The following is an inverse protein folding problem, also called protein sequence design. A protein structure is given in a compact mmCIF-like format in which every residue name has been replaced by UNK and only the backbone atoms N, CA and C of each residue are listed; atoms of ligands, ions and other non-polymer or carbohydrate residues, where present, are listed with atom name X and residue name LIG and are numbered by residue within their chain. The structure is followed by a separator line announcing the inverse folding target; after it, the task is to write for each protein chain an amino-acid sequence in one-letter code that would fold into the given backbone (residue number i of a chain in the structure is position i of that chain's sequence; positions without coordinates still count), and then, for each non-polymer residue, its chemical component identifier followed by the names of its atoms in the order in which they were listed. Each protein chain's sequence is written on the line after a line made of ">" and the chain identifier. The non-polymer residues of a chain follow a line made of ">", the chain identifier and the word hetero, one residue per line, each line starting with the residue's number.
data_IF_983998386742
#
_entry.id   IF_983998386742
#
_cell.length_a   1.000
_cell.length_b   1.000
_cell.length_c   1.000
_cell.angle_alpha   90.00
_cell.angle_beta   90.00
_cell.angle_gamma   90.00
#
_symmetry.space_group_name_H-M   'P 1'
#
loop_
_entity.id
_entity.type
_entity.pdbx_description
1 polymer ?
#
# COMPACT_ATOMS: atom_id res chain seq x y z
N UNK A 1 -54.86 -29.68 -30.98
CA UNK A 1 -52.66 -29.04 -30.91
C UNK A 1 -52.43 -27.78 -30.08
N UNK A 2 -52.18 -28.18 -29.04
CA UNK A 2 -51.65 -27.19 -28.41
C UNK A 2 -49.99 -26.58 -28.11
N UNK A 3 -49.59 -25.32 -28.82
CA UNK A 3 -48.56 -25.19 -29.00
C UNK A 3 -47.71 -24.89 -27.72
N UNK A 4 -46.92 -25.49 -27.01
CA UNK A 4 -46.24 -25.21 -25.89
C UNK A 4 -44.93 -24.27 -26.84
N UNK A 5 -45.65 -22.94 -25.47
CA UNK A 5 -44.71 -21.82 -25.67
C UNK A 5 -42.97 -21.90 -24.81
N UNK A 6 -42.02 -22.73 -25.81
CA UNK A 6 -40.36 -22.40 -24.51
C UNK A 6 -40.65 -20.86 -24.61
N UNK A 7 -40.38 -20.59 -22.96
CA UNK A 7 -40.12 -19.31 -22.40
C UNK A 7 -38.54 -19.60 -21.78
N UNK A 8 -37.48 -19.34 -22.41
CA UNK A 8 -35.77 -19.27 -22.60
C UNK A 8 -36.34 -18.21 -21.63
N UNK A 9 -35.55 -18.65 -20.15
CA UNK A 9 -35.32 -17.81 -19.15
C UNK A 9 -34.06 -17.54 -19.32
N UNK A 10 -33.38 -16.28 -20.17
CA UNK A 10 -31.95 -16.27 -19.82
C UNK A 10 -31.48 -15.39 -18.75
N UNK A 11 -30.84 -15.92 -17.78
CA UNK A 11 -30.33 -15.68 -16.38
C UNK A 11 -28.97 -14.84 -16.94
N UNK A 12 -29.67 -13.38 -16.87
CA UNK A 12 -28.45 -12.62 -17.00
C UNK A 12 -27.59 -12.89 -15.56
N UNK A 13 -26.73 -13.36 -15.67
CA UNK A 13 -25.24 -14.02 -14.38
C UNK A 13 -24.32 -11.88 -14.37
N UNK A 14 -25.47 -11.22 -13.79
CA UNK A 14 -24.84 -10.01 -13.64
C UNK A 14 -23.21 -10.56 -12.74
N UNK A 15 -22.05 -10.77 -13.23
CA UNK A 15 -20.98 -10.67 -12.68
C UNK A 15 -20.75 -9.16 -11.55
N UNK A 16 -21.03 -9.62 -10.69
CA UNK A 16 -20.47 -8.39 -9.76
C UNK A 16 -18.85 -8.42 -9.80
N UNK A 17 -18.54 -7.84 -10.88
CA UNK A 17 -17.40 -7.22 -10.67
C UNK A 17 -16.63 -6.59 -9.54
N UNK A 18 -16.11 -7.43 -8.49
CA UNK A 18 -16.27 -6.71 -7.29
C UNK A 18 -14.43 -5.87 -7.93
N UNK A 19 -14.39 -4.38 -7.15
CA UNK A 19 -13.37 -3.55 -7.78
C UNK A 19 -12.42 -3.76 -6.78
N UNK A 20 -10.99 -3.68 -7.97
CA UNK A 20 -10.06 -4.20 -7.05
C UNK A 20 -9.32 -2.71 -6.47
N UNK A 21 -9.62 -1.91 -7.18
CA UNK A 21 -8.97 -0.49 -6.45
C UNK A 21 -10.72 0.91 -5.95
N UNK A 22 -10.79 0.74 -5.11
CA UNK A 22 -12.15 1.43 -4.34
C UNK A 22 -11.18 2.66 -3.18
N UNK A 23 -11.14 3.84 -4.36
CA UNK A 23 -10.62 4.88 -3.59
C UNK A 23 -11.68 5.79 -2.82
N UNK A 24 -11.44 6.21 -1.82
CA UNK A 24 -12.68 6.97 -0.99
C UNK A 24 -11.72 8.69 -0.80
N UNK A 25 -12.91 9.60 -1.41
CA UNK A 25 -12.44 10.84 -1.46
C UNK A 25 -12.74 12.02 -0.04
N UNK A 26 -13.60 11.17 0.82
CA UNK A 26 -13.50 11.76 1.98
C UNK A 26 -13.17 10.64 3.12
N UNK A 27 -12.44 11.47 4.40
CA UNK A 27 -11.79 11.31 4.82
C UNK A 27 -12.68 10.62 5.84
N UNK A 28 -12.68 9.60 6.49
CA UNK A 28 -13.31 8.89 7.96
C UNK A 28 -12.67 9.98 9.28
N UNK A 29 -11.58 9.82 9.18
CA UNK A 29 -10.16 10.50 10.22
C UNK A 29 -9.66 11.41 9.77
N UNK A 30 -9.61 12.49 10.36
CA UNK A 30 -8.28 13.28 10.26
C UNK A 30 -7.40 13.92 11.53
N UNK A 31 -6.34 14.40 11.25
CA UNK A 31 -5.45 14.39 12.38
C UNK A 31 -6.24 15.84 13.06
N UNK A 32 -6.68 16.74 12.47
CA UNK A 32 -7.58 17.62 13.53
C UNK A 32 -8.77 17.08 13.54
N UNK A 33 -9.74 16.19 13.65
CA UNK A 33 -10.59 15.74 14.52
C UNK A 33 -10.33 15.12 15.41
N UNK A 34 -8.69 14.79 15.63
CA UNK A 34 -8.57 14.15 16.91
C UNK A 34 -7.27 14.95 17.56
N UNK A 35 -7.60 16.07 17.73
CA UNK A 35 -6.83 17.28 18.25
C UNK A 35 -5.28 16.92 18.05
N UNK A 36 -4.75 16.34 16.60
CA UNK A 36 -3.18 15.86 16.65
C UNK A 36 -2.27 16.60 16.43
N UNK A 37 -1.32 17.52 16.46
CA UNK A 37 -0.10 17.89 15.67
C UNK A 37 -0.02 17.31 14.55
N UNK A 38 -0.29 17.87 13.36
CA UNK A 38 0.63 17.66 12.06
C UNK A 38 0.63 18.69 10.99
N UNK A 39 1.66 18.44 10.10
CA UNK A 39 1.70 19.35 8.74
C UNK A 39 1.17 18.42 7.44
N UNK A 40 0.51 19.70 6.71
CA UNK A 40 -0.18 18.94 5.39
C UNK A 40 0.49 19.91 4.74
N UNK A 41 0.65 18.61 3.35
CA UNK A 41 1.57 19.11 2.18
C UNK A 41 1.09 18.86 0.78
N UNK A 42 1.16 19.82 -0.08
CA UNK A 42 1.04 19.48 -1.35
C UNK A 42 2.28 19.43 -2.34
N UNK A 43 2.26 18.13 -2.45
CA UNK A 43 3.41 17.80 -3.34
C UNK A 43 3.12 17.23 -4.59
N UNK A 44 3.85 17.64 -5.66
CA UNK A 44 3.81 17.71 -7.21
C UNK A 44 4.62 17.17 -7.87
N UNK A 45 3.60 16.20 -8.63
CA UNK A 45 4.72 14.77 -9.26
C UNK A 45 5.09 15.24 -10.49
N UNK A 46 6.25 14.70 -11.05
CA UNK A 46 6.69 15.22 -12.51
C UNK A 46 5.38 14.55 -13.54
N UNK A 47 4.58 14.62 -13.46
CA UNK A 47 3.85 14.32 -14.83
C UNK A 47 2.43 15.40 -14.14
N UNK A 48 2.97 16.01 -12.96
CA UNK A 48 2.08 17.67 -13.03
C UNK A 48 0.64 17.20 -11.48
N UNK A 49 0.67 16.58 -11.40
CA UNK A 49 -0.86 15.82 -10.25
C UNK A 49 -0.22 16.49 -8.64
N UNK A 50 -1.17 17.20 -8.28
CA UNK A 50 -0.71 17.30 -6.64
C UNK A 50 -1.45 16.44 -5.85
N UNK A 51 -0.48 15.77 -5.16
CA UNK A 51 -0.59 14.60 -4.08
C UNK A 51 -0.88 15.54 -2.59
N UNK A 52 -1.89 15.01 -1.51
CA UNK A 52 -2.47 14.95 -0.19
C UNK A 52 -1.16 14.68 0.50
N UNK A 53 -0.47 14.85 1.36
CA UNK A 53 0.70 14.91 2.03
C UNK A 53 0.57 15.32 3.79
N UNK A 54 0.29 14.32 4.80
CA UNK A 54 -0.27 14.49 5.93
C UNK A 54 1.37 14.01 6.26
N UNK A 55 2.17 14.99 7.08
CA UNK A 55 3.39 14.55 8.25
C UNK A 55 3.18 14.83 10.00
N UNK A 56 2.98 13.61 10.43
CA UNK A 56 3.04 13.46 11.57
C UNK A 56 4.95 13.76 12.49
N UNK A 57 5.27 14.57 12.40
CA UNK A 57 6.53 14.46 12.96
C UNK A 57 7.05 13.80 14.55
N UNK A 58 8.24 13.35 14.46
CA UNK A 58 8.37 12.92 15.88
C UNK A 58 8.77 14.01 16.85
N UNK A 59 9.11 13.23 18.32
CA UNK A 59 9.61 13.98 18.94
C UNK A 59 10.94 13.82 18.88
N UNK A 60 11.90 14.91 18.16
CA UNK A 60 13.24 14.61 18.02
C UNK A 60 13.85 14.31 16.42
N UNK A 61 14.79 13.66 16.41
CA UNK A 61 15.28 13.22 15.04
C UNK A 61 14.79 11.98 14.45
N UNK A 62 13.63 11.84 14.32
CA UNK A 62 12.91 10.19 13.78
C UNK A 62 13.47 9.81 12.45
N UNK A 63 13.59 8.61 12.52
CA UNK A 63 13.72 7.85 10.98
C UNK A 63 12.46 8.45 9.93
N UNK A 64 12.03 9.00 9.10
CA UNK A 64 11.78 9.37 7.87
C UNK A 64 10.90 8.11 7.04
N UNK A 65 9.49 8.07 7.78
CA UNK A 65 8.91 6.70 7.38
C UNK A 65 7.57 7.24 6.34
N UNK A 66 7.44 6.49 5.04
CA UNK A 66 6.55 7.03 4.65
C UNK A 66 5.45 5.36 3.64
N UNK A 67 4.38 5.70 4.50
CA UNK A 67 3.51 4.88 3.93
C UNK A 67 2.74 4.83 2.70
N UNK A 68 2.91 4.00 2.09
CA UNK A 68 2.30 3.37 1.02
C UNK A 68 1.01 2.41 0.70
N UNK A 69 -0.06 3.24 1.53
CA UNK A 69 -1.31 2.68 1.41
C UNK A 69 -2.03 1.75 0.40
N UNK A 70 -2.82 0.47 1.50
CA UNK A 70 -3.92 -0.23 0.85
C UNK A 70 -4.72 -0.12 -1.02
N UNK A 71 -5.47 -0.74 -1.45
CA UNK A 71 -6.11 -0.56 -2.93
C UNK A 71 -7.44 0.10 -2.23
N UNK A 72 -7.65 0.27 -0.77
CA UNK A 72 -9.01 0.80 -0.87
C UNK A 72 -9.22 1.98 0.26
N UNK A 73 -9.94 2.94 0.08
CA UNK A 73 -9.50 4.00 1.31
C UNK A 73 -9.39 5.06 0.78
N UNK A 74 -8.58 5.72 1.46
CA UNK A 74 -7.38 6.82 1.91
C UNK A 74 -6.74 6.59 2.66
N UNK A 75 -5.46 7.94 2.89
CA UNK A 75 -4.72 7.73 4.14
C UNK A 75 -5.10 7.90 5.76
N UNK A 76 -6.69 8.15 5.45
CA UNK A 76 -7.28 8.64 6.90
C UNK A 76 -7.30 7.36 7.63
N UNK A 77 -7.96 6.36 6.33
CA UNK A 77 -8.09 4.80 7.60
C UNK A 77 -6.85 4.34 8.19
N UNK A 78 -5.82 4.41 7.47
CA UNK A 78 -4.07 4.34 8.03
C UNK A 78 -4.03 5.41 9.33
N UNK A 79 -4.33 6.11 9.74
CA UNK A 79 -3.70 6.98 10.26
C UNK A 79 -3.57 6.89 11.82
N UNK A 80 -4.71 6.03 12.34
CA UNK A 80 -3.80 5.05 13.75
C UNK A 80 -2.76 4.77 13.99
N UNK A 81 -2.49 3.87 12.77
CA UNK A 81 -1.26 3.42 12.33
C UNK A 81 0.07 4.13 12.34
N UNK A 82 -0.16 5.37 11.66
CA UNK A 82 0.44 6.14 11.76
C UNK A 82 1.00 6.98 13.06
N UNK A 83 0.07 7.07 14.10
CA UNK A 83 0.14 7.56 15.04
C UNK A 83 0.73 6.84 15.91
N UNK A 84 0.50 5.39 16.14
CA UNK A 84 1.32 4.41 16.78
C UNK A 84 2.99 4.30 16.26
N UNK A 85 3.09 4.38 15.14
CA UNK A 85 4.59 4.88 14.86
C UNK A 85 5.54 6.05 15.25
N UNK A 86 5.05 7.09 15.14
CA UNK A 86 5.08 8.15 15.58
C UNK A 86 4.92 7.92 17.13
N UNK A 87 4.01 7.29 18.18
CA UNK A 87 4.37 7.21 19.62
C UNK A 87 5.60 6.75 19.92
N UNK A 88 6.02 5.43 18.96
CA UNK A 88 7.39 5.05 18.69
C UNK A 88 8.75 6.06 18.40
N UNK A 89 8.67 7.35 18.48
CA UNK A 89 9.31 7.95 17.76
C UNK A 89 9.68 7.81 16.43
N UNK A 90 9.17 7.46 15.13
CA UNK A 90 9.31 7.41 13.93
C UNK A 90 9.13 9.32 13.20
N UNK A 91 9.11 9.43 12.41
CA UNK A 91 9.02 10.73 11.52
C UNK A 91 7.90 10.12 10.40
N UNK A 92 6.99 10.30 10.30
CA UNK A 92 5.81 9.52 9.62
C UNK A 92 5.11 10.43 8.89
N UNK A 93 5.18 9.80 7.38
CA UNK A 93 4.33 10.70 6.14
C UNK A 93 3.71 9.73 5.27
N UNK A 94 2.76 9.95 5.44
CA UNK A 94 1.11 9.88 4.88
C UNK A 94 0.75 10.50 3.56
N UNK A 95 0.39 9.77 2.69
CA UNK A 95 -0.17 10.53 1.32
C UNK A 95 -1.06 9.78 1.29
N UNK A 96 -2.09 10.38 -0.63
CA UNK A 96 -3.25 9.93 -1.24
C UNK A 96 -2.35 9.65 -2.17
N UNK A 97 -2.54 8.44 -2.57
CA UNK A 97 -2.36 8.60 -4.22
C UNK A 97 -3.51 9.44 -5.19
N UNK A 98 -3.06 9.75 -6.37
CA UNK A 98 -4.07 10.03 -6.97
C UNK A 98 -4.77 9.80 -7.33
N UNK A 99 -5.89 10.26 -7.32
CA UNK A 99 -7.55 9.86 -7.25
C UNK A 99 -8.31 9.50 -5.44
N UNK A 100 -7.10 9.07 -4.53
CA UNK A 100 -7.42 8.72 -3.29
C UNK A 100 -7.77 10.09 -2.47
N UNK A 101 -8.27 10.49 -1.84
CA UNK A 101 -8.70 11.37 -0.68
C UNK A 101 -8.64 13.02 -1.16
N UNK A 102 -7.72 13.98 -1.34
CA UNK A 102 -7.60 15.07 -1.34
C UNK A 102 -6.73 15.55 -2.38
N UNK A 103 -5.96 14.54 -3.10
CA UNK A 103 -5.31 14.34 -4.40
C UNK A 103 -6.00 14.91 -5.54
N UNK A 104 -5.19 15.14 -6.97
CA UNK A 104 -5.63 15.19 -7.26
C UNK A 104 -6.66 14.26 -8.03
N UNK A 105 -7.58 15.02 -9.10
CA UNK A 105 -8.30 13.68 -9.35
C UNK A 105 -8.03 12.43 -10.50
N UNK A 106 -7.96 11.41 -10.46
CA UNK A 106 -8.02 10.71 -11.63
C UNK A 106 -8.72 9.55 -12.06
N UNK A 107 -8.55 9.71 -13.30
CA UNK A 107 -9.41 8.16 -13.57
C UNK A 107 -9.12 6.69 -13.54
N UNK A 108 -9.36 6.54 -12.40
CA UNK A 108 -9.49 5.09 -11.89
C UNK A 108 -10.16 3.72 -12.36
N UNK A 109 -9.35 2.99 -12.93
CA UNK A 109 -9.82 1.57 -13.48
C UNK A 109 -9.85 0.62 -12.57
N UNK A 110 -11.32 0.46 -11.46
CA UNK A 110 -11.41 0.07 -10.98
C UNK A 110 -11.05 -1.59 -10.79
N UNK A 111 -11.26 -1.86 -11.77
CA UNK A 111 -10.94 -3.50 -11.93
C UNK A 111 -9.47 -3.68 -12.11
N UNK A 112 -8.31 -3.12 -11.99
CA UNK A 112 -7.13 -3.15 -11.91
C UNK A 112 -6.52 -3.16 -10.50
N UNK A 113 -5.48 -4.05 -10.82
CA UNK A 113 -4.87 -4.52 -9.40
C UNK A 113 -3.82 -3.15 -8.88
N UNK A 114 -3.44 -2.34 -9.89
CA UNK A 114 -2.71 -1.03 -9.16
C UNK A 114 -3.15 -0.27 -10.90
N UNK A 115 -2.24 1.02 -10.67
CA UNK A 115 -1.77 1.54 -11.66
C UNK A 115 -0.53 2.17 -11.75
N UNK A 116 0.57 2.10 -12.46
CA UNK A 116 1.79 2.55 -12.94
C UNK A 116 2.02 4.34 -12.17
N UNK A 117 1.06 4.98 -12.61
CA UNK A 117 1.03 6.24 -12.27
C UNK A 117 1.16 6.78 -10.39
N UNK A 118 1.01 5.23 -9.59
CA UNK A 118 0.80 5.16 -8.54
C UNK A 118 2.33 5.31 -7.87
N UNK A 119 3.23 4.44 -8.49
CA UNK A 119 4.82 4.83 -8.52
C UNK A 119 5.26 5.97 -8.68
N UNK A 120 4.86 7.09 -9.67
CA UNK A 120 5.26 8.30 -9.47
C UNK A 120 4.43 8.61 -8.31
N UNK A 121 3.98 8.78 -8.00
CA UNK A 121 3.37 9.63 -6.07
C UNK A 121 4.32 9.51 -5.21
N UNK A 122 4.26 8.31 -5.37
CA UNK A 122 5.50 7.38 -4.30
C UNK A 122 6.95 8.42 -4.47
N UNK A 123 7.22 8.32 -5.82
CA UNK A 123 8.96 8.63 -6.31
C UNK A 123 8.38 10.47 -5.77
N UNK A 124 7.63 11.14 -6.35
CA UNK A 124 7.58 12.42 -5.95
C UNK A 124 7.42 12.75 -4.26
N UNK A 125 6.98 11.87 -3.38
CA UNK A 125 6.66 11.97 -1.82
C UNK A 125 7.91 11.93 -1.45
N UNK A 126 8.66 10.89 -1.68
CA UNK A 126 10.02 10.20 -1.57
C UNK A 126 11.38 11.21 -1.42
N UNK A 127 11.07 11.96 -2.48
CA UNK A 127 11.78 12.94 -2.75
C UNK A 127 11.52 14.12 -1.91
N UNK A 128 10.57 14.52 -1.55
CA UNK A 128 9.89 15.56 -1.29
C UNK A 128 10.72 15.30 0.02
N UNK A 129 10.15 14.55 0.66
CA UNK A 129 11.02 13.78 1.93
C UNK A 129 12.06 13.66 2.25
N UNK A 130 12.84 13.13 1.32
CA UNK A 130 13.79 13.33 1.41
C UNK A 130 14.85 14.62 1.23
N UNK A 131 14.17 15.59 0.39
CA UNK A 131 14.81 16.92 0.79
C UNK A 131 14.40 17.72 1.48
N UNK A 132 13.35 17.41 2.30
CA UNK A 132 12.80 18.41 3.09
C UNK A 132 13.40 17.97 4.80
N UNK A 133 14.59 16.30 5.35
CA UNK A 133 14.90 16.05 6.28
C UNK A 133 15.72 15.60 5.80
N UNK A 134 16.40 15.65 4.93
CA UNK A 134 18.12 15.12 4.96
C UNK A 134 18.22 13.85 5.31
N UNK A 135 17.23 12.87 5.54
CA UNK A 135 17.64 11.32 5.70
C UNK A 135 16.86 10.46 4.64
N UNK A 136 17.69 9.32 4.72
CA UNK A 136 16.92 8.58 3.44
C UNK A 136 15.88 7.84 4.22
N UNK A 137 14.49 7.83 3.48
CA UNK A 137 13.14 7.91 4.08
C UNK A 137 13.02 6.18 4.26
N UNK A 138 12.46 5.50 5.14
CA UNK A 138 11.84 4.17 5.29
C UNK A 138 10.42 4.23 4.25
N UNK A 139 10.18 2.61 3.75
CA UNK A 139 8.80 2.74 3.46
C UNK A 139 8.23 1.44 3.49
N UNK A 140 7.18 1.86 4.10
CA UNK A 140 6.33 0.51 4.60
C UNK A 140 4.74 1.09 3.53
N UNK A 141 4.86 -0.89 2.78
CA UNK A 141 4.20 -0.99 1.53
C UNK A 141 3.13 -1.73 2.19
N UNK A 142 1.63 -1.43 2.08
CA UNK A 142 0.78 -2.82 2.84
C UNK A 142 -0.22 -2.96 1.40
N UNK A 143 -0.62 -4.40 1.27
CA UNK A 143 -0.99 -4.90 0.18
C UNK A 143 -0.85 -4.72 -1.03
N UNK A 144 -1.65 -3.70 -2.10
CA UNK A 144 -1.33 -2.85 -3.32
C UNK A 144 0.48 -1.93 -3.22
N UNK A 145 0.17 -1.30 -1.89
CA UNK A 145 1.62 -0.67 -1.93
C UNK A 145 2.45 -1.17 -1.69
N UNK A 146 2.80 -2.71 -1.25
CA UNK A 146 3.87 -3.51 -1.30
C UNK A 146 3.95 -3.26 -3.31
N UNK A 147 3.47 -3.41 -4.06
CA UNK A 147 3.95 -3.33 -5.51
C UNK A 147 4.33 -2.44 -5.81
N UNK A 148 3.38 -1.02 -5.72
CA UNK A 148 3.73 0.34 -5.52
C UNK A 148 5.26 0.87 -4.77
N UNK A 149 6.09 -0.14 -3.59
CA UNK A 149 7.20 0.11 -3.07
C UNK A 149 8.34 -0.53 -4.02
N UNK A 150 7.46 -2.06 -4.72
CA UNK A 150 8.59 -2.60 -5.12
C UNK A 150 8.91 -1.94 -6.39
N UNK A 151 8.32 -1.87 -6.98
CA UNK A 151 8.19 -0.83 -8.41
C UNK A 151 8.96 0.16 -8.33
N UNK A 152 8.82 1.01 -7.03
CA UNK A 152 9.80 2.70 -7.11
C UNK A 152 11.17 1.80 -6.82
N UNK A 153 11.59 0.89 -5.98
CA UNK A 153 12.94 0.54 -5.62
C UNK A 153 13.54 0.02 -7.16
N UNK A 154 12.92 0.01 -8.36
CA UNK A 154 13.37 -0.52 -9.31
C UNK A 154 13.88 1.52 -10.37
N UNK A 155 13.53 2.59 -9.76
CA UNK A 155 13.50 3.33 -10.51
C UNK A 155 14.44 4.27 -9.36
N UNK A 156 14.29 4.22 -7.84
CA UNK A 156 14.53 5.42 -7.09
C UNK A 156 15.65 5.78 -7.50
N UNK A 157 16.24 7.15 -7.26
CA UNK A 157 17.64 7.96 -7.58
C UNK A 157 17.83 8.79 -6.28
N UNK A 158 17.01 8.34 -5.12
CA UNK A 158 17.50 8.73 -3.68
C UNK A 158 17.69 7.40 -2.62
N UNK A 159 18.41 7.49 -1.97
CA UNK A 159 18.47 6.23 -0.76
C UNK A 159 17.21 6.24 -0.13
N UNK A 160 17.10 4.78 -0.03
CA UNK A 160 16.18 4.29 0.81
C UNK A 160 16.66 3.22 1.69
N UNK A 161 16.40 3.47 3.27
CA UNK A 161 16.98 3.02 3.90
C UNK A 161 16.71 1.47 4.15
N UNK A 162 15.46 1.14 4.63
CA UNK A 162 14.92 0.04 5.42
C UNK A 162 13.32 -0.14 4.74
N UNK A 163 12.61 -1.27 4.32
CA UNK A 163 11.56 -1.33 3.71
C UNK A 163 10.90 -2.42 4.84
N UNK A 164 9.37 -2.21 4.90
CA UNK A 164 8.04 -2.79 5.74
C UNK A 164 7.75 -3.37 4.31
N UNK A 165 7.19 -4.93 4.27
CA UNK A 165 5.85 -5.21 3.47
C UNK A 165 5.01 -5.89 4.42
N UNK A 166 3.73 -5.48 4.44
CA UNK A 166 2.38 -6.28 5.25
C UNK A 166 1.18 -6.47 3.73
N UNK A 167 1.47 -8.01 3.54
CA UNK A 167 0.35 -8.34 3.06
C UNK A 167 1.16 -8.44 1.72
N UNK A 168 2.21 -9.12 1.49
CA UNK A 168 3.27 -8.69 0.57
C UNK A 168 3.20 -9.37 -0.81
N UNK A 169 3.00 -8.89 -2.12
CA UNK A 169 2.19 -8.91 -3.54
C UNK A 169 3.64 -9.29 -4.29
N UNK A 170 4.44 -10.53 -4.30
CA UNK A 170 5.86 -10.90 -4.92
C UNK A 170 5.66 -11.00 -6.34
N UNK A 171 4.61 -11.49 -6.83
CA UNK A 171 4.20 -11.75 -8.41
C UNK A 171 2.87 -11.26 -8.45
N UNK A 172 2.68 -10.06 -8.79
CA UNK A 172 1.30 -9.46 -9.56
C UNK A 172 0.37 -10.19 -10.51
N UNK A 173 1.35 -10.68 -11.26
CA UNK A 173 0.17 -11.76 -12.39
C UNK A 173 -0.24 -13.38 -11.42
N UNK A 174 0.73 -14.00 -10.47
CA UNK A 174 0.30 -15.03 -9.77
C UNK A 174 -0.55 -14.83 -8.43
N UNK A 175 -0.33 -13.64 -8.30
CA UNK A 175 -1.10 -13.17 -7.26
C UNK A 175 -2.88 -12.28 -7.78
N UNK A 176 -3.03 -11.90 -9.22
CA UNK A 176 -4.38 -12.12 -9.62
C UNK A 176 -4.79 -13.20 -9.92
N UNK A 177 -4.13 -14.52 -10.66
CA UNK A 177 -4.52 -15.75 -10.51
C UNK A 177 -5.37 -16.43 -9.50
N UNK A 178 -4.53 -15.95 -8.10
CA UNK A 178 -5.19 -16.58 -6.77
C UNK A 178 -6.82 -15.66 -6.76
N UNK A 179 -6.95 -14.64 -7.01
CA UNK A 179 -7.55 -13.91 -7.09
C UNK A 179 -8.83 -14.13 -8.19
N UNK A 180 -9.12 -14.67 -9.31
CA UNK A 180 -9.70 -14.93 -10.09
C UNK A 180 -9.98 -16.36 -9.81
N UNK A 181 -8.96 -17.34 -9.21
CA UNK A 181 -9.69 -18.76 -8.61
C UNK A 181 -10.45 -18.22 -7.14
N UNK A 182 -10.73 -17.30 -6.59
CA UNK A 182 -11.94 -16.69 -5.65
C UNK A 182 -12.73 -16.09 -6.52
N UNK A 183 -12.96 -15.96 -7.47
CA UNK A 183 -14.19 -14.93 -7.78
C UNK A 183 -13.87 -13.42 -8.07
N UNK A 184 -12.97 -12.87 -8.34
CA UNK A 184 -12.43 -12.05 -8.23
C UNK A 184 -11.93 -11.44 -9.77
N UNK A 185 -12.06 -11.15 -10.82
CA UNK A 185 -11.82 -10.24 -12.03
C UNK A 185 -10.89 -8.93 -12.06
N UNK A 186 -10.02 -9.64 -11.83
CA UNK A 186 -8.76 -7.98 -11.51
C UNK A 186 -7.97 -8.25 -12.95
N UNK A 187 -7.59 -6.85 -13.49
CA UNK A 187 -6.80 -7.08 -14.54
C UNK A 187 -4.84 -6.29 -14.15
N UNK A 188 -4.17 -6.34 -15.00
CA UNK A 188 -2.61 -5.24 -14.79
C UNK A 188 -3.22 -4.55 -15.71
N UNK A 189 -2.25 -3.62 -15.47
CA UNK A 189 -2.15 -2.32 -16.03
C UNK A 189 -1.67 -2.87 -17.24
N UNK A 190 -1.93 -1.70 -18.80
CA UNK A 190 -1.54 -2.21 -19.90
C UNK A 190 0.13 -1.85 -19.61
N UNK A 191 0.62 -2.73 -20.51
CA UNK A 191 2.37 -2.68 -20.85
C UNK A 191 2.79 -3.21 -19.41
N UNK A 192 2.63 -3.37 -18.65
CA UNK A 192 3.53 -4.24 -17.16
C UNK A 192 3.55 -5.27 -17.31
N UNK A 193 4.94 -5.29 -17.00
CA UNK A 193 5.69 -6.65 -17.63
C UNK A 193 6.53 -7.07 -16.24
N UNK A 194 5.62 -8.00 -16.00
CA UNK A 194 5.51 -9.01 -14.79
C UNK A 194 7.00 -9.30 -14.32
N UNK A 195 7.11 -8.56 -13.40
CA UNK A 195 8.52 -9.34 -12.41
C UNK A 195 8.77 -9.20 -11.27
N UNK A 196 9.14 -10.70 -10.62
CA UNK A 196 8.99 -10.84 -9.21
C UNK A 196 9.92 -10.16 -8.78
N UNK A 197 10.05 -9.95 -7.53
CA UNK A 197 10.61 -8.94 -6.42
C UNK A 197 11.54 -9.48 -6.26
N UNK A 198 13.15 -9.26 -6.26
CA UNK A 198 14.20 -9.67 -5.35
C UNK A 198 14.56 -8.77 -4.80
N UNK A 199 14.41 -9.36 -3.58
CA UNK A 199 14.91 -8.31 -2.20
C UNK A 199 16.99 -8.40 -2.82
N UNK A 200 17.40 -6.89 -3.23
CA UNK A 200 18.79 -6.73 -3.91
C UNK A 200 19.40 -6.11 -2.91
N UNK A 201 19.45 -4.99 -1.71
CA UNK A 201 20.78 -4.36 -0.75
C UNK A 201 20.31 -3.42 0.18
N UNK A 202 18.53 -3.74 0.41
CA UNK A 202 17.42 -3.68 1.34
C UNK A 202 16.96 -4.00 2.55
N UNK A 203 17.65 -3.66 3.90
CA UNK A 203 16.96 -4.42 4.56
C UNK A 203 15.46 -4.35 4.48
N UNK A 204 14.85 -5.35 5.03
CA UNK A 204 13.37 -5.75 4.43
C UNK A 204 12.73 -6.60 5.68
N UNK A 205 11.55 -5.93 6.35
CA UNK A 205 10.72 -7.10 7.08
C UNK A 205 9.57 -7.16 6.05
N UNK A 206 9.01 -8.29 6.62
CA UNK A 206 8.06 -8.75 6.17
C UNK A 206 6.85 -9.26 6.80
N UNK A 207 5.96 -8.71 6.89
CA UNK A 207 4.33 -8.90 7.95
C UNK A 207 4.07 -9.52 7.30
N UNK A 208 3.37 -10.89 7.65
CA UNK A 208 2.61 -12.23 7.38
C UNK A 208 1.28 -12.24 7.77
N UNK A 209 0.44 -11.96 7.52
CA UNK A 209 -0.94 -12.72 7.91
C UNK A 209 -1.33 -14.38 7.65
N UNK A 210 -1.32 -15.25 8.58
CA UNK A 210 -1.49 -16.39 9.11
C UNK A 210 -2.88 -17.06 7.90
N UNK A 211 -3.60 -16.56 8.11
CA UNK A 211 -4.88 -16.60 7.42
C UNK A 211 -5.23 -15.90 6.25
N UNK A 212 -4.35 -15.02 5.55
CA UNK A 212 -4.34 -14.65 4.57
C UNK A 212 -4.26 -15.60 3.22
N UNK A 213 -5.47 -15.67 2.66
CA UNK A 213 -5.66 -16.46 1.23
C UNK A 213 -4.93 -16.21 -0.18
N UNK A 214 -4.27 -14.62 0.08
CA UNK A 214 -3.42 -13.78 -1.08
C UNK A 214 -2.39 -14.00 -0.82
N UNK A 215 -1.32 -13.48 0.12
CA UNK A 215 -0.43 -13.41 0.73
C UNK A 215 0.25 -14.53 1.65
N UNK A 216 1.81 -15.25 1.15
CA UNK A 216 1.75 -16.34 2.09
C UNK A 216 3.15 -16.38 2.38
N UNK A 217 3.77 -16.66 3.45
CA UNK A 217 5.22 -17.05 3.45
C UNK A 217 5.84 -17.89 2.27
N UNK A 218 5.30 -18.17 1.71
CA UNK A 218 5.69 -18.65 0.21
C UNK A 218 6.31 -18.08 -0.88
N UNK A 219 5.84 -16.41 -0.44
CA UNK A 219 5.65 -15.19 -1.86
C UNK A 219 6.48 -14.40 -1.17
N UNK A 220 7.45 -14.80 -0.15
CA UNK A 220 8.42 -14.04 0.01
C UNK A 220 9.56 -14.48 -0.76
N UNK A 221 10.25 -13.49 -0.94
CA UNK A 221 11.79 -13.58 -1.88
C UNK A 221 12.87 -14.40 -0.74
N UNK A 222 14.07 -15.44 -1.23
CA UNK A 222 14.42 -15.36 -0.85
C UNK A 222 15.86 -14.56 -0.46
N UNK A 223 16.19 -14.15 0.89
CA UNK A 223 17.28 -13.29 1.46
C UNK A 223 18.28 -13.06 0.05
N UNK A 224 18.00 -11.56 -0.29
CA UNK A 224 18.84 -10.64 -0.61
C UNK A 224 20.57 -10.48 -0.06
N UNK A 225 21.22 -9.15 -0.17
CA UNK A 225 22.52 -8.93 0.38
C UNK A 225 21.84 -8.03 1.70
N UNK A 226 20.43 -7.78 2.03
CA UNK A 226 20.01 -7.07 3.11
C UNK A 226 19.88 -8.04 4.07
N UNK A 227 19.54 -7.44 5.06
CA UNK A 227 19.08 -8.21 6.45
C UNK A 227 17.56 -8.69 6.19
N UNK A 228 16.93 -9.86 6.20
CA UNK A 228 15.85 -10.13 6.39
C UNK A 228 14.78 -10.40 7.12
N UNK A 229 13.56 -9.75 8.02
CA UNK A 229 12.93 -9.99 9.11
C UNK A 229 11.40 -10.83 8.90
N UNK A 230 10.97 -11.81 9.38
CA UNK A 230 9.87 -12.17 8.69
C UNK A 230 9.02 -12.10 10.14
N UNK A 231 7.70 -11.16 10.35
CA UNK A 231 7.10 -11.68 11.34
C UNK A 231 5.86 -12.05 10.72
N UNK A 232 4.91 -12.93 12.14
CA UNK A 232 3.62 -13.74 11.32
C UNK A 232 2.64 -13.05 12.06
N UNK A 233 1.25 -13.04 12.17
CA UNK A 233 -0.08 -12.67 13.11
C UNK A 233 -0.84 -13.67 12.31
N UNK A 234 -1.42 -14.02 13.80
CA UNK A 234 -2.90 -14.81 13.14
C UNK A 234 -3.96 -13.93 12.81
N UNK A 235 -4.17 -13.61 11.70
CA UNK A 235 -5.00 -13.04 11.55
C UNK A 235 -5.33 -12.52 9.69
N UNK A 236 -6.58 -12.20 9.23
CA UNK A 236 -6.75 -12.35 7.60
C UNK A 236 -5.60 -11.25 7.39
N UNK A 237 -5.89 -11.03 6.14
CA UNK A 237 -4.66 -10.09 4.33
C UNK A 237 -4.90 -8.70 5.95
N UNK A 238 -3.49 -8.27 5.53
CA UNK A 238 -3.52 -6.93 6.19
C UNK A 238 -3.87 -6.61 7.75
N UNK A 239 -4.37 -7.71 8.17
CA UNK A 239 -5.22 -6.92 9.52
C UNK A 239 -4.41 -7.00 11.07
N UNK A 240 -2.82 -7.67 11.08
CA UNK A 240 -1.94 -7.66 11.92
C UNK A 240 -2.04 -6.29 12.36
N UNK A 241 -2.50 -5.04 12.13
CA UNK A 241 -2.25 -3.77 13.34
C UNK A 241 -3.41 -3.81 13.88
N UNK A 242 -4.64 -3.92 13.33
CA UNK A 242 -5.83 -3.84 13.89
C UNK A 242 -6.49 -4.58 14.68
N UNK A 243 -5.28 -6.44 14.93
CA UNK A 243 -5.91 -7.15 15.90
C UNK A 243 -4.99 -7.43 16.69
N UNK A 244 -3.44 -6.31 16.74
CA UNK A 244 -2.17 -6.68 17.31
C UNK A 244 -1.18 -5.30 17.14
N UNK A 245 -2.14 -4.18 18.07
CA UNK A 245 -1.55 -3.08 17.23
C UNK A 245 -0.22 -2.76 17.96
N UNK A 246 -0.29 -2.95 19.57
CA UNK A 246 0.91 -3.11 19.59
C UNK A 246 1.98 -3.47 19.31
N UNK A 247 1.94 -5.08 19.46
CA UNK A 247 3.20 -6.18 18.96
C UNK A 247 3.38 -5.50 17.43
N UNK A 248 2.52 -5.38 16.50
CA UNK A 248 2.75 -4.78 15.12
C UNK A 248 3.77 -3.59 15.38
N UNK A 249 3.06 -2.31 16.19
CA UNK A 249 4.01 -1.67 16.26
C UNK A 249 5.94 -1.43 16.85
N UNK A 250 5.42 -2.44 17.65
CA UNK A 250 7.02 -2.94 18.61
C UNK A 250 7.66 -3.16 17.34
N UNK A 251 7.48 -4.34 16.53
CA UNK A 251 8.04 -5.23 15.41
C UNK A 251 8.18 -4.13 14.22
N UNK A 252 7.76 -3.23 13.31
CA UNK A 252 7.77 -2.15 12.60
C UNK A 252 9.06 -1.24 13.64
N UNK A 253 8.29 -0.56 14.18
CA UNK A 253 9.31 0.85 15.01
C UNK A 253 10.60 -0.04 15.29
N UNK A 254 11.07 -1.26 15.92
CA UNK A 254 12.57 -2.02 16.18
C UNK A 254 13.40 -2.32 14.83
N UNK A 255 12.92 -2.75 14.04
CA UNK A 255 13.03 -3.18 12.63
C UNK A 255 13.57 -1.57 12.04
N UNK A 256 12.80 -0.87 11.93
CA UNK A 256 12.84 0.74 11.38
C UNK A 256 13.72 1.73 12.03
N UNK A 257 14.05 1.54 13.29
CA UNK A 257 14.98 2.05 14.07
C UNK A 257 16.83 1.21 14.03
#
# INVERSE_FOLDING_TARGET
>A
MMKRTLIISILILNAITLAAIKPNRVYSYTPDKLDLTYEEFKVKTDDGFILNVWHLPSEGEGTPVIISQSDAGNMGDWLYLGLYLQAYGLDVWMYDYRGFGQSDDFAIVQNQLFHMEFVKDLDAVAKYVYQKTDKSPALLGISMGTIIVNEYLRIADIPVSKVVFDGYVSDPKAWNSRLAANGKTVTLPDGYKNRKYRQKNHDALFIVSEKDAYSTLSDIPKAGKGKQVIKTFDCEHISGFFRYPEEYTDSVAEFLK
#
